data_IF_938796365840
#
_entry.id   IF_938796365840
#
_cell.length_a   1.000
_cell.length_b   1.000
_cell.length_c   1.000
_cell.angle_alpha   90.00
_cell.angle_beta   90.00
_cell.angle_gamma   90.00
#
_symmetry.space_group_name_H-M   'P 1'
#
loop_
_entity.id
_entity.type
_entity.pdbx_description
1 polymer ?
#
# COMPACT_ATOMS: atom_id res chain seq x y z
N UNK A 1 -24.11 7.69 -6.10
CA UNK A 1 -23.09 6.37 -6.51
C UNK A 1 -22.40 6.19 -5.40
N UNK A 2 -22.69 4.90 -4.53
CA UNK A 2 -22.04 4.33 -4.01
C UNK A 2 -20.86 3.48 -3.46
N UNK A 3 -19.82 3.40 -2.93
CA UNK A 3 -18.82 2.90 -2.86
C UNK A 3 -18.60 1.58 -3.48
N UNK A 4 -20.27 1.14 -3.33
CA UNK A 4 -20.53 -0.69 -3.46
C UNK A 4 -20.59 -0.95 -4.37
N UNK A 5 -20.99 -0.30 -5.59
CA UNK A 5 -20.94 0.65 -6.68
C UNK A 5 -19.65 0.52 -7.44
N UNK A 6 -18.99 0.65 -6.99
CA UNK A 6 -17.38 1.03 -7.26
C UNK A 6 -16.63 -0.08 -7.44
N UNK A 7 -16.74 -1.26 -6.35
CA UNK A 7 -16.55 -2.39 -6.06
C UNK A 7 -17.25 -3.69 -7.25
N UNK A 8 -18.71 -3.44 -7.27
CA UNK A 8 -19.05 -4.39 -8.41
C UNK A 8 -18.89 -3.71 -9.99
N UNK A 9 -18.83 -2.18 -10.23
CA UNK A 9 -18.30 -1.43 -11.26
C UNK A 9 -16.93 -2.61 -11.58
N UNK A 10 -15.44 -2.79 -10.62
CA UNK A 10 -14.20 -2.67 -11.07
C UNK A 10 -14.49 -4.39 -11.41
N UNK A 11 -15.33 -5.44 -10.64
CA UNK A 11 -15.22 -6.58 -11.52
C UNK A 11 -16.37 -6.75 -12.82
N UNK A 12 -16.81 -5.76 -13.22
CA UNK A 12 -17.33 -5.74 -14.77
C UNK A 12 -16.13 -5.04 -15.60
N UNK A 13 -15.48 -4.34 -14.98
CA UNK A 13 -14.10 -3.07 -15.56
C UNK A 13 -13.16 -4.46 -16.00
N UNK A 14 -13.12 -5.25 -15.18
CA UNK A 14 -12.24 -6.44 -15.91
C UNK A 14 -12.71 -7.44 -16.87
N UNK A 15 -13.88 -7.07 -17.33
CA UNK A 15 -14.20 -7.85 -18.31
C UNK A 15 -14.30 -7.24 -19.28
N UNK A 16 -14.03 -5.85 -19.33
CA UNK A 16 -14.38 -5.02 -20.47
C UNK A 16 -13.08 -4.45 -20.77
N UNK A 17 -11.79 -5.05 -20.56
CA UNK A 17 -10.54 -4.26 -20.64
C UNK A 17 -10.50 -3.09 -19.95
N UNK A 18 -10.98 -2.43 -19.79
CA UNK A 18 -11.33 -1.00 -18.94
C UNK A 18 -10.26 -0.34 -17.75
N UNK A 19 -9.65 -1.58 -17.03
CA UNK A 19 -9.10 -1.77 -15.67
C UNK A 19 -7.80 -0.40 -15.81
N UNK A 20 -7.44 -0.42 -16.70
CA UNK A 20 -6.31 0.78 -16.58
C UNK A 20 -6.60 2.48 -16.63
N UNK A 21 -7.95 2.40 -17.17
CA UNK A 21 -8.41 3.67 -17.14
C UNK A 21 -9.15 4.18 -15.73
N UNK A 22 -10.27 2.74 -15.60
CA UNK A 22 -10.16 2.91 -13.84
C UNK A 22 -9.17 3.02 -12.48
N UNK A 23 -7.76 2.52 -12.99
CA UNK A 23 -7.11 2.65 -12.04
C UNK A 23 -6.44 3.89 -12.21
N UNK A 24 -6.28 4.57 -12.92
CA UNK A 24 -5.55 5.83 -13.91
C UNK A 24 -6.57 6.71 -13.44
N UNK A 25 -7.84 6.63 -13.38
CA UNK A 25 -9.10 7.49 -12.65
C UNK A 25 -8.86 7.60 -10.67
N UNK A 26 -9.08 6.45 -10.00
CA UNK A 26 -8.34 5.83 -9.03
C UNK A 26 -7.06 6.81 -8.51
N UNK A 27 -6.08 6.89 -9.06
CA UNK A 27 -4.86 7.62 -8.87
C UNK A 27 -5.38 9.23 -8.44
N UNK A 28 -5.62 9.37 -9.39
CA UNK A 28 -5.81 10.83 -9.63
C UNK A 28 -6.78 11.66 -9.07
N UNK A 29 -7.70 10.69 -8.76
CA UNK A 29 -8.60 11.26 -7.49
C UNK A 29 -8.50 10.00 -6.07
N UNK A 30 -7.33 9.61 -5.88
CA UNK A 30 -7.28 9.30 -4.46
C UNK A 30 -7.13 10.20 -3.30
N UNK A 31 -6.08 11.58 -4.03
CA UNK A 31 -5.58 12.24 -2.87
C UNK A 31 -6.58 13.04 -2.22
N UNK A 32 -7.70 13.15 -2.81
CA UNK A 32 -9.03 14.06 -2.50
C UNK A 32 -10.18 12.96 -2.00
N UNK A 33 -10.08 11.67 -2.46
CA UNK A 33 -10.76 10.81 -1.58
C UNK A 33 -10.36 10.43 -0.64
N UNK A 34 -8.97 10.07 0.17
CA UNK A 34 -8.51 10.05 1.27
C UNK A 34 -8.60 11.40 2.46
N UNK A 35 -8.40 12.34 2.04
CA UNK A 35 -8.74 13.99 2.64
C UNK A 35 -10.29 13.86 2.97
N UNK A 36 -11.22 13.72 2.38
CA UNK A 36 -12.62 13.12 2.23
C UNK A 36 -12.95 12.32 3.55
N UNK A 37 -12.23 11.22 3.37
CA UNK A 37 -12.37 10.17 4.15
C UNK A 37 -11.79 9.80 5.75
N UNK A 38 -11.12 10.89 5.82
CA UNK A 38 -9.87 11.15 7.15
C UNK A 38 -10.94 12.02 7.75
N UNK A 39 -11.44 13.18 7.29
CA UNK A 39 -12.46 14.09 7.70
C UNK A 39 -13.59 13.40 8.39
N UNK A 40 -14.02 12.53 7.93
CA UNK A 40 -15.40 11.91 8.65
C UNK A 40 -14.89 11.58 10.21
N UNK A 41 -16.03 11.91 10.61
CA UNK A 41 -16.24 11.60 12.44
C UNK A 41 -16.18 9.85 12.50
N UNK A 42 -15.20 8.93 13.09
CA UNK A 42 -15.25 7.84 13.35
C UNK A 42 -16.80 7.02 13.66
N UNK A 43 -18.12 7.51 13.56
CA UNK A 43 -19.25 6.52 13.42
C UNK A 43 -18.92 5.24 13.14
N UNK A 44 -19.84 4.67 13.03
CA UNK A 44 -19.97 2.95 12.15
C UNK A 44 -19.90 3.01 11.27
N UNK A 45 -21.04 4.09 10.35
CA UNK A 45 -21.38 4.36 9.06
C UNK A 45 -20.24 5.00 8.50
N UNK A 46 -19.12 5.20 8.82
CA UNK A 46 -17.76 5.71 8.39
C UNK A 46 -16.78 4.91 8.19
N UNK A 47 -17.40 4.15 9.58
CA UNK A 47 -15.50 2.72 9.07
C UNK A 47 -16.60 2.04 7.68
N UNK A 48 -17.58 1.95 7.54
CA UNK A 48 -17.92 1.48 6.49
C UNK A 48 -17.59 1.69 4.73
N UNK A 49 -17.55 3.30 4.92
CA UNK A 49 -17.09 3.97 3.82
C UNK A 49 -15.18 3.65 4.12
N UNK A 50 -14.59 3.77 5.57
CA UNK A 50 -13.80 3.29 5.38
C UNK A 50 -12.58 1.30 4.32
N UNK A 51 -14.14 0.71 5.18
CA UNK A 51 -14.14 -0.22 4.43
C UNK A 51 -14.32 -0.52 3.14
N UNK A 52 -15.32 -0.10 2.37
CA UNK A 52 -15.58 -0.25 1.23
C UNK A 52 -14.30 0.40 0.52
N UNK A 53 -14.15 1.21 0.76
CA UNK A 53 -12.48 2.49 -0.23
C UNK A 53 -11.24 1.66 0.28
N UNK A 54 -11.17 0.86 1.08
CA UNK A 54 -10.01 -0.31 1.27
C UNK A 54 -10.28 -1.28 0.70
N UNK A 55 -11.13 -1.68 0.28
CA UNK A 55 -11.39 -3.14 -0.57
C UNK A 55 -11.22 -2.62 -2.29
N UNK A 56 -11.54 -1.47 -2.77
CA UNK A 56 -11.43 -1.03 -3.99
C UNK A 56 -9.90 -0.99 -4.23
N UNK A 57 -9.49 -0.15 -3.31
CA UNK A 57 -7.95 0.54 -3.05
C UNK A 57 -6.72 -1.00 -3.31
N UNK A 58 -7.91 -2.01 -2.63
CA UNK A 58 -6.42 -3.19 -2.73
C UNK A 58 -6.83 -4.04 -4.05
N UNK A 59 -7.39 -4.19 -4.91
CA UNK A 59 -7.59 -4.33 -6.15
C UNK A 59 -6.81 -3.22 -6.91
N UNK A 60 -6.98 -1.74 -6.99
CA UNK A 60 -6.14 -1.29 -7.62
C UNK A 60 -4.45 -0.94 -7.51
N UNK A 61 -4.17 -1.59 -6.19
CA UNK A 61 -3.06 -1.62 -5.90
C UNK A 61 -2.61 -2.79 -6.16
N UNK A 62 -3.14 -4.22 -5.96
CA UNK A 62 -2.94 -5.16 -6.67
C UNK A 62 -2.71 -4.93 -8.02
N UNK A 63 -3.25 -4.10 -9.31
CA UNK A 63 -3.64 -3.98 -10.42
C UNK A 63 -2.02 -3.58 -10.70
N UNK A 64 -1.55 -2.86 -9.78
CA UNK A 64 -0.21 -2.11 -9.65
C UNK A 64 1.02 -3.04 -9.69
N UNK A 65 0.84 -3.52 -8.57
CA UNK A 65 1.98 -4.65 -7.94
C UNK A 65 2.38 -5.55 -8.82
N UNK A 66 1.10 -6.24 -9.47
CA UNK A 66 1.55 -7.17 -10.27
C UNK A 66 1.69 -6.70 -12.05
N UNK A 67 1.35 -5.60 -12.09
CA UNK A 67 1.77 -5.07 -12.80
C UNK A 67 0.66 -5.53 -14.56
N UNK A 68 -0.68 -5.96 -13.86
CA UNK A 68 -1.94 -5.45 -14.93
C UNK A 68 -2.03 -4.19 -15.44
N UNK A 69 -1.56 -3.29 -14.60
CA UNK A 69 -1.51 -2.16 -14.77
C UNK A 69 -0.55 -0.86 -14.82
N UNK A 70 0.57 -0.82 -15.44
CA UNK A 70 2.03 -0.03 -15.65
C UNK A 70 1.15 1.32 -15.36
N UNK A 71 2.06 1.63 -14.25
CA UNK A 71 2.10 3.33 -13.97
C UNK A 71 3.68 4.04 -14.01
N UNK A 72 3.72 4.87 -14.05
CA UNK A 72 4.99 5.76 -14.12
C UNK A 72 5.63 5.94 -12.82
N UNK A 73 6.71 5.59 -12.23
CA UNK A 73 7.01 5.31 -10.99
C UNK A 73 6.75 6.73 -9.98
N UNK A 74 6.73 7.67 -10.84
CA UNK A 74 6.35 8.98 -9.98
C UNK A 74 4.59 8.61 -9.30
N UNK A 75 4.28 8.25 -10.10
CA UNK A 75 2.74 7.75 -9.86
C UNK A 75 2.19 6.76 -8.94
N UNK A 76 3.14 5.40 -9.21
CA UNK A 76 3.78 4.39 -8.41
C UNK A 76 3.68 4.87 -6.88
N UNK A 77 4.40 5.63 -6.73
CA UNK A 77 5.46 6.07 -5.42
C UNK A 77 4.80 6.68 -4.69
N UNK A 78 3.81 7.55 -5.56
CA UNK A 78 2.32 8.20 -4.88
C UNK A 78 0.92 7.31 -4.21
N UNK A 79 1.09 6.56 -4.65
CA UNK A 79 0.00 5.71 -4.17
C UNK A 79 0.52 4.85 -3.12
N UNK A 80 1.55 4.48 -3.00
CA UNK A 80 2.26 3.92 -1.71
C UNK A 80 2.39 4.78 -0.74
N UNK A 81 2.78 6.15 -0.82
CA UNK A 81 2.97 7.26 0.27
C UNK A 81 1.70 7.64 0.56
N UNK A 82 0.50 7.42 -0.15
CA UNK A 82 -0.73 7.37 0.11
C UNK A 82 -1.19 6.83 1.21
N UNK A 83 -1.71 5.54 0.50
CA UNK A 83 -2.45 4.67 1.20
C UNK A 83 -1.49 3.60 1.84
N UNK A 84 -0.39 3.76 2.33
CA UNK A 84 0.13 3.04 3.40
C UNK A 84 0.06 3.67 4.55
N UNK A 85 -0.01 4.60 5.11
CA UNK A 85 -0.71 5.40 6.38
C UNK A 85 -2.43 5.33 6.04
N UNK A 86 -3.01 5.02 5.01
CA UNK A 86 -4.30 5.04 5.17
C UNK A 86 -4.89 3.84 6.00
N UNK A 87 -4.41 2.86 5.43
CA UNK A 87 -4.98 1.31 5.61
C UNK A 87 -4.32 0.98 7.07
N UNK A 88 -2.86 1.35 7.31
CA UNK A 88 -2.48 0.97 9.09
C UNK A 88 -3.47 1.84 10.00
N UNK A 89 -4.19 3.03 9.55
CA UNK A 89 -5.45 3.49 10.33
C UNK A 89 -6.10 2.89 10.19
N UNK A 90 -6.55 2.21 9.36
CA UNK A 90 -8.21 1.92 9.19
C UNK A 90 -7.72 0.30 9.55
N UNK A 91 -6.79 -0.39 9.63
CA UNK A 91 -7.17 -2.04 9.87
C UNK A 91 -7.83 -2.03 11.43
N UNK A 92 -7.02 -1.06 12.47
CA UNK A 92 -7.59 -1.32 14.21
C UNK A 92 -8.64 -1.01 14.14
N UNK A 93 -9.32 0.03 13.33
CA UNK A 93 -10.57 0.47 13.47
C UNK A 93 -11.48 -0.62 12.91
N UNK A 94 -11.54 -1.13 11.63
CA UNK A 94 -12.05 -2.50 11.50
C UNK A 94 -11.69 -3.67 12.14
N UNK A 95 -10.78 -4.12 12.73
CA UNK A 95 -10.49 -4.68 13.97
C UNK A 95 -11.81 -4.67 14.86
N UNK A 96 -11.41 -3.61 15.69
CA UNK A 96 -11.92 -2.99 16.73
C UNK A 96 -13.72 -2.86 16.44
N UNK A 97 -13.95 -2.39 14.85
CA UNK A 97 -15.73 -2.62 14.84
C UNK A 97 -16.29 -4.08 14.67
N UNK A 98 -15.50 -4.84 14.70
CA UNK A 98 -16.03 -6.62 14.21
C UNK A 98 -15.81 -6.78 15.93
N UNK A 99 -14.99 -6.42 16.85
CA UNK A 99 -15.43 -6.89 17.82
C UNK A 99 -16.48 -6.18 18.98
N UNK A 100 -16.88 -5.23 18.75
CA UNK A 100 -17.90 -4.70 19.04
C UNK A 100 -19.31 -5.05 18.70
N UNK A 101 -19.37 -5.14 17.25
CA UNK A 101 -20.39 -5.76 16.52
C UNK A 101 -20.73 -7.19 17.35
N UNK A 102 -20.06 -7.97 18.03
CA UNK A 102 -20.30 -9.74 18.42
C UNK A 102 -20.76 -9.12 20.28
N UNK A 103 -20.65 -8.06 20.38
CA UNK A 103 -21.36 -8.09 21.85
C UNK A 103 -22.97 -7.38 21.43
N UNK A 104 -23.56 -6.54 20.75
CA UNK A 104 -24.53 -5.67 19.91
C UNK A 104 -25.51 -6.83 18.86
N UNK A 105 -25.82 -7.59 19.63
CA UNK A 105 -26.65 -8.48 18.49
C UNK A 105 -28.14 -8.28 17.80
N UNK A 106 -27.43 -6.94 16.90
CA UNK A 106 -28.43 -6.41 15.80
C UNK A 106 -28.10 -6.72 14.57
N UNK A 107 -28.74 -6.74 13.89
CA UNK A 107 -28.85 -7.49 12.43
C UNK A 107 -28.48 -6.49 11.42
N UNK A 108 -27.03 -5.46 12.27
CA UNK A 108 -26.25 -4.51 11.41
C UNK A 108 -25.39 -5.46 10.18
N UNK A 109 -25.32 -4.51 9.55
CA UNK A 109 -24.17 -4.80 8.06
C UNK A 109 -22.80 -4.91 8.92
N UNK A 110 -22.17 -5.81 8.80
CA UNK A 110 -20.87 -6.25 9.19
C UNK A 110 -19.97 -5.94 8.80
N UNK A 111 -19.13 -5.03 9.41
CA UNK A 111 -17.83 -4.28 8.54
C UNK A 111 -16.79 -4.81 8.79
N UNK A 112 -16.73 -5.94 7.83
CA UNK A 112 -15.44 -7.27 7.55
C UNK A 112 -14.41 -7.20 6.45
N UNK A 113 -13.31 -6.54 6.70
CA UNK A 113 -12.76 -6.82 5.79
C UNK A 113 -11.89 -8.70 5.37
N UNK A 114 -12.09 -8.89 4.41
CA UNK A 114 -12.05 -10.72 4.68
C UNK A 114 -9.74 -10.25 4.90
N UNK A 115 -9.73 -11.66 5.77
CA UNK A 115 -8.17 -11.53 5.68
C UNK A 115 -7.36 -11.61 4.66
N UNK A 116 -7.83 -12.20 3.76
CA UNK A 116 -7.06 -12.46 2.67
C UNK A 116 -7.13 -10.93 1.59
N UNK A 117 -7.91 -10.28 2.13
CA UNK A 117 -7.99 -8.38 0.61
C UNK A 117 -6.47 -8.13 1.60
N UNK A 118 -6.47 -8.15 3.40
CA UNK A 118 -5.40 -7.40 3.76
C UNK A 118 -3.96 -8.00 3.51
N UNK A 119 -4.21 -9.64 2.98
CA UNK A 119 -2.42 -9.70 2.50
C UNK A 119 -2.30 -9.43 1.45
N UNK A 120 -3.41 -9.69 0.59
CA UNK A 120 -2.67 -9.34 -1.02
C UNK A 120 -2.51 -7.94 -0.99
N UNK A 121 -3.47 -6.94 -0.32
CA UNK A 121 -2.90 -5.39 0.18
C UNK A 121 -1.73 -5.49 0.60
N UNK A 122 -1.04 -6.17 1.12
CA UNK A 122 0.58 -5.97 2.07
C UNK A 122 1.24 -6.89 0.61
N UNK A 123 1.32 -7.69 0.52
CA UNK A 123 2.08 -8.17 -0.84
C UNK A 123 1.86 -7.65 -2.25
N UNK A 124 0.89 -6.32 -2.37
CA UNK A 124 1.00 -5.65 -3.12
C UNK A 124 1.97 -4.59 -2.72
N UNK A 125 1.52 -4.20 -1.95
CA UNK A 125 2.72 -3.26 -1.64
C UNK A 125 4.31 -3.57 -1.34
N UNK A 126 4.27 -4.34 -0.95
CA UNK A 126 5.85 -5.27 -0.96
C UNK A 126 6.27 -5.33 -2.42
N UNK A 127 5.60 -5.57 -3.85
CA UNK A 127 5.79 -5.96 -4.86
C UNK A 127 6.25 -4.13 -5.58
N UNK A 128 5.06 -3.35 -5.40
CA UNK A 128 5.22 -2.03 -5.92
C UNK A 128 6.42 -1.22 -5.68
N UNK A 129 7.01 -1.70 -4.01
CA UNK A 129 8.41 -1.00 -3.29
C UNK A 129 9.42 -1.93 -4.02
N UNK A 130 9.51 -2.83 -3.85
CA UNK A 130 10.50 -3.54 -4.78
C UNK A 130 10.85 -3.50 -6.00
N UNK A 131 9.97 -2.31 -6.57
CA UNK A 131 10.09 -2.52 -7.94
C UNK A 131 10.27 -0.73 -8.25
N UNK A 132 10.36 0.26 -7.05
CA UNK A 132 10.45 1.37 -7.22
C UNK A 132 11.98 1.89 -6.94
N UNK A 133 12.66 3.11 -7.34
CA UNK A 133 14.30 3.21 -7.09
C UNK A 133 14.50 3.37 -5.81
N UNK A 134 15.94 3.19 -5.48
CA UNK A 134 16.88 2.56 -4.75
C UNK A 134 16.49 3.74 -3.30
N UNK A 135 16.29 4.87 -3.55
CA UNK A 135 15.97 6.33 -2.67
C UNK A 135 15.03 6.03 -2.25
N UNK A 136 13.76 5.97 -2.84
CA UNK A 136 12.48 5.55 -2.79
C UNK A 136 12.07 4.89 -1.84
N UNK A 137 12.73 3.51 -2.32
CA UNK A 137 12.63 2.25 -1.44
C UNK A 137 13.14 2.69 0.43
N UNK A 138 14.35 3.37 -0.26
CA UNK A 138 15.03 3.82 1.37
C UNK A 138 13.94 4.58 2.09
N UNK A 139 13.42 5.93 1.97
CA UNK A 139 12.21 6.56 2.62
C UNK A 139 11.61 5.89 2.80
N UNK A 140 10.31 5.09 2.47
CA UNK A 140 9.63 4.38 2.71
C UNK A 140 9.98 3.50 3.77
N UNK A 141 10.66 2.80 3.64
CA UNK A 141 11.29 1.65 4.92
C UNK A 141 11.80 2.17 6.12
N UNK A 142 12.39 3.11 5.96
CA UNK A 142 12.73 4.06 7.31
C UNK A 142 11.75 4.59 7.73
N UNK A 143 10.65 5.24 7.17
CA UNK A 143 9.10 6.22 8.32
C UNK A 143 8.65 4.21 8.15
N UNK A 144 8.45 3.20 7.88
CA UNK A 144 7.79 1.97 8.19
C UNK A 144 8.41 1.67 9.44
N UNK A 145 9.95 1.39 9.62
CA UNK A 145 10.40 1.29 10.71
C UNK A 145 10.58 2.03 12.07
N UNK A 146 10.20 3.23 11.54
CA UNK A 146 9.76 4.53 12.42
C UNK A 146 8.80 3.98 13.01
N UNK A 147 7.55 3.59 12.56
CA UNK A 147 6.90 3.02 13.41
C UNK A 147 6.39 1.61 13.93
N UNK A 148 7.29 1.09 14.38
CA UNK A 148 7.72 -0.38 14.94
C UNK A 148 7.05 -1.30 13.90
N UNK A 149 7.64 -0.97 12.50
CA UNK A 149 6.98 -2.11 11.28
C UNK A 149 5.76 -2.65 11.87
N UNK A 150 4.43 -1.69 12.22
CA UNK A 150 3.24 -2.66 12.47
C UNK A 150 2.74 -2.47 10.76
N UNK A 151 1.79 -2.70 10.49
CA UNK A 151 0.66 -3.17 9.31
C UNK A 151 0.94 -2.05 8.33
N UNK A 152 0.96 -2.68 7.37
CA UNK A 152 1.75 -3.52 6.61
C UNK A 152 2.94 -3.97 7.16
N UNK A 153 3.03 -5.56 6.37
CA UNK A 153 4.27 -6.05 6.91
C UNK A 153 5.18 -5.62 5.80
N UNK A 154 6.43 -5.10 5.94
CA UNK A 154 6.94 -4.82 4.73
C UNK A 154 8.55 -5.34 5.00
N UNK A 155 8.66 -6.31 5.76
CA UNK A 155 9.87 -6.87 5.86
C UNK A 155 10.71 -7.64 5.21
N UNK A 156 9.70 -8.29 4.08
CA UNK A 156 10.42 -8.53 2.85
C UNK A 156 10.96 -7.54 1.65
N UNK A 157 10.44 -6.29 1.75
CA UNK A 157 10.90 -5.32 1.25
C UNK A 157 12.08 -5.06 1.26
N UNK A 158 12.30 -5.44 3.07
CA UNK A 158 13.07 -4.31 3.56
C UNK A 158 14.46 -5.50 3.46
N UNK A 159 14.46 -6.49 3.29
CA UNK A 159 15.77 -7.73 3.94
C UNK A 159 16.26 -7.65 2.21
N UNK A 160 15.27 -7.19 1.10
CA UNK A 160 15.53 -7.48 -0.22
C UNK A 160 16.67 -5.75 -0.21
N UNK A 161 15.93 -5.02 0.51
CA UNK A 161 16.36 -3.43 -0.07
C UNK A 161 18.29 -3.74 0.57
N UNK A 162 18.03 -3.67 1.48
CA UNK A 162 19.42 -4.08 2.75
C UNK A 162 20.41 -5.14 1.80
N UNK A 163 20.08 -6.21 1.38
CA UNK A 163 20.89 -6.92 0.58
C UNK A 163 21.16 -6.21 -0.99
N UNK A 164 20.66 -5.76 -1.37
CA UNK A 164 20.76 -4.77 -2.31
C UNK A 164 21.92 -3.69 -2.25
N UNK A 165 21.37 -3.14 -1.11
CA UNK A 165 22.37 -2.07 -0.37
C UNK A 165 24.00 -2.32 -0.40
N UNK A 166 23.85 -3.72 0.59
CA UNK A 166 25.09 -4.10 0.67
C UNK A 166 25.85 -4.72 -0.02
N UNK A 167 25.21 -5.05 -0.89
CA UNK A 167 26.20 -5.84 -2.56
C UNK A 167 26.55 -4.62 -3.47
N UNK A 168 25.69 -3.45 -3.48
CA UNK A 168 25.81 -2.36 -4.30
C UNK A 168 27.21 -1.54 -3.73
N UNK A 169 27.35 -1.30 -2.15
CA UNK A 169 28.50 -0.91 -1.29
C UNK A 169 29.71 -1.81 -1.68
N UNK A 170 29.46 -3.00 -1.30
CA UNK A 170 30.91 -3.69 -1.85
C UNK A 170 31.29 -4.02 -2.83
N UNK A 171 30.65 -3.89 -4.24
CA UNK A 171 30.85 -3.64 -5.17
C UNK A 171 31.75 -2.45 -5.27
N UNK A 172 31.21 -0.95 -5.13
CA UNK A 172 31.57 0.18 -5.49
C UNK A 172 33.31 0.03 -4.31
N UNK A 173 33.15 -0.26 -3.31
CA UNK A 173 34.09 -0.05 -2.43
C UNK A 173 35.42 -1.63 -3.09
N UNK A 174 34.63 -2.35 -4.08
CA UNK A 174 36.03 -3.06 -4.57
C UNK A 174 36.71 -2.50 -5.78
N UNK A 175 35.90 -1.61 -6.19
CA UNK A 175 36.18 -0.38 -7.72
C UNK A 175 36.83 1.16 -6.64
N UNK A 176 36.92 1.05 -5.58
CA UNK A 176 37.85 2.41 -5.37
C UNK A 176 39.15 1.71 -4.55
N UNK A 177 39.42 0.40 -4.54
CA UNK A 177 40.29 -0.23 -3.59
C UNK A 177 41.46 -0.04 -4.43
N UNK A 178 42.16 0.73 -5.98
CA UNK A 178 43.25 0.76 -6.39
C UNK A 178 44.00 2.12 -6.01
N UNK A 179 43.89 2.81 -4.93
CA UNK A 179 44.20 4.11 -4.83
C UNK A 179 45.33 4.21 -3.27
N UNK A 180 45.25 2.59 -2.65
CA UNK A 180 46.10 2.68 -1.48
C UNK A 180 47.10 1.92 -1.53
N UNK A 181 47.91 2.32 -2.71
CA UNK A 181 49.18 1.82 -2.92
C UNK A 181 50.07 2.70 -3.17
N UNK A 182 50.28 3.87 -2.41
CA UNK A 182 51.73 4.52 -2.52
C UNK A 182 51.74 5.75 -1.33
N UNK A 183 52.14 5.58 -0.41
CA UNK A 183 52.84 6.70 0.43
C UNK A 183 53.63 5.76 1.74
N UNK A 184 54.85 5.14 1.27
CA UNK A 184 56.02 6.28 1.48
C UNK A 184 56.44 6.45 3.08
N UNK A 185 57.04 5.16 3.93
CA UNK A 185 57.92 5.58 4.23
C UNK A 185 58.33 4.41 5.71
#
# INVERSE_FOLDING_TARGET
>A
MVVSDLSWAYQILTKMEMVRDFVVTWVDTSEKLVKVVEAMETAAETVEIRVNVTEVTSKVVEAIGYGTVILPTVKRLQMVKLWLPFVREAKPLVDSAVTNQEEDKEEGVRCKIDGEIWQALESSFVSIILALPSSDQAEILTEWLSKNGVYPDLTEAFEVWCYRSKVAKRRLGLLGGEEDGKDMS
#
